data_IF_554780530070
#
_entry.id   IF_554780530070
#
_cell.length_a   1.000
_cell.length_b   1.000
_cell.length_c   1.000
_cell.angle_alpha   90.00
_cell.angle_beta   90.00
_cell.angle_gamma   90.00
#
_symmetry.space_group_name_H-M   'P 1'
#
loop_
_entity.id
_entity.type
_entity.pdbx_description
1 polymer ?
#
# COMPACT_ATOMS: atom_id res chain seq x y z
N UNK A 1 1.49 11.51 2.59
CA UNK A 1 1.85 10.33 3.26
C UNK A 1 2.94 10.48 2.46
N UNK A 2 4.25 10.05 2.99
CA UNK A 2 5.58 9.99 2.02
C UNK A 2 6.17 8.08 2.97
N UNK A 3 6.79 7.97 1.88
CA UNK A 3 8.03 6.84 2.27
C UNK A 3 9.34 7.14 2.37
N UNK A 4 9.76 7.46 3.98
CA UNK A 4 10.93 7.53 4.83
C UNK A 4 11.78 6.11 4.68
N UNK A 5 13.00 6.65 3.92
CA UNK A 5 14.26 5.45 4.45
C UNK A 5 14.89 6.22 5.51
N UNK A 6 14.69 4.73 6.71
CA UNK A 6 15.97 4.69 7.86
C UNK A 6 16.91 3.85 8.07
N UNK A 7 17.93 4.14 8.14
CA UNK A 7 19.35 3.22 8.69
C UNK A 7 19.19 2.90 9.75
N UNK A 8 18.95 1.00 9.73
CA UNK A 8 18.70 0.43 11.42
C UNK A 8 20.16 -0.51 10.72
N UNK A 9 21.27 -0.24 11.68
CA UNK A 9 22.09 -1.51 11.68
C UNK A 9 22.88 -1.20 10.53
N UNK A 10 23.31 -0.75 9.93
CA UNK A 10 23.50 -0.08 8.79
C UNK A 10 23.03 -0.82 6.98
N UNK A 11 21.30 -1.46 7.67
CA UNK A 11 20.69 -1.57 6.61
C UNK A 11 19.54 -0.55 6.62
N UNK A 12 18.80 -0.65 4.84
CA UNK A 12 18.01 0.43 4.95
C UNK A 12 16.76 -0.01 5.19
N UNK A 13 16.05 0.45 5.68
CA UNK A 13 14.87 0.22 6.15
C UNK A 13 13.59 1.61 5.37
N UNK A 14 12.20 0.75 5.59
CA UNK A 14 11.01 1.82 4.59
C UNK A 14 10.00 2.19 5.73
N UNK A 15 9.81 3.50 5.89
CA UNK A 15 8.61 3.42 6.50
C UNK A 15 7.68 4.57 6.03
N UNK A 16 6.15 4.00 6.02
CA UNK A 16 5.33 4.94 5.56
C UNK A 16 4.68 5.84 6.97
N UNK A 17 4.91 7.48 6.51
CA UNK A 17 4.50 8.53 7.50
C UNK A 17 3.63 9.13 6.63
N UNK A 18 2.48 9.23 7.60
CA UNK A 18 0.84 10.20 7.61
C UNK A 18 1.62 11.39 7.06
N UNK A 19 0.25 11.98 7.03
CA UNK A 19 0.08 13.74 6.73
C UNK A 19 0.81 14.63 7.88
N UNK A 20 0.90 13.98 9.62
CA UNK A 20 0.99 14.37 10.74
C UNK A 20 2.54 14.23 11.24
N UNK A 21 3.16 13.34 10.21
CA UNK A 21 4.26 13.04 10.54
C UNK A 21 4.38 12.04 11.31
N UNK A 22 3.09 11.27 11.87
CA UNK A 22 3.33 9.68 12.46
C UNK A 22 3.60 8.67 11.35
N UNK A 23 4.35 7.34 12.16
CA UNK A 23 4.27 6.19 11.07
C UNK A 23 2.89 5.43 11.16
N UNK A 24 2.28 5.24 9.87
CA UNK A 24 1.34 4.27 9.41
C UNK A 24 1.68 3.20 10.15
N UNK A 25 0.98 2.99 11.73
CA UNK A 25 1.50 1.81 11.93
C UNK A 25 1.16 0.17 11.48
N UNK A 26 -0.02 -0.07 10.47
CA UNK A 26 -0.25 -1.06 10.05
C UNK A 26 1.14 -1.45 9.21
N UNK A 27 1.44 -0.35 8.36
CA UNK A 27 2.22 -0.54 7.55
C UNK A 27 3.25 -1.02 7.98
N UNK A 28 4.04 -0.16 8.93
CA UNK A 28 4.99 -0.62 9.91
C UNK A 28 5.40 -1.72 10.31
N UNK A 29 4.18 -2.45 11.43
CA UNK A 29 4.31 -3.53 11.73
C UNK A 29 4.66 -4.61 10.00
N UNK A 30 3.88 -4.34 8.80
CA UNK A 30 3.93 -5.28 8.17
C UNK A 30 5.12 -5.31 7.38
N UNK A 31 6.04 -4.08 7.01
CA UNK A 31 7.52 -4.11 6.46
C UNK A 31 8.44 -4.85 7.70
N UNK A 32 8.37 -4.65 8.73
CA UNK A 32 8.70 -5.19 9.63
C UNK A 32 8.98 -7.35 9.84
N UNK A 33 7.55 -7.21 9.60
CA UNK A 33 7.18 -8.96 9.61
C UNK A 33 8.09 -9.12 7.47
N UNK A 34 7.84 -8.54 6.93
CA UNK A 34 8.28 -8.91 5.69
C UNK A 34 10.15 -8.59 5.93
N UNK A 35 11.11 -8.23 6.88
CA UNK A 35 12.27 -7.80 7.22
C UNK A 35 12.76 -9.55 7.59
N UNK A 36 11.79 -9.19 8.72
CA UNK A 36 11.79 -10.64 10.17
C UNK A 36 12.27 -12.11 8.68
N UNK A 37 11.33 -12.35 7.71
CA UNK A 37 11.46 -13.40 7.25
C UNK A 37 12.24 -13.17 5.97
N UNK A 38 13.46 -12.20 5.75
CA UNK A 38 14.23 -12.04 5.22
C UNK A 38 13.96 -11.33 3.35
N UNK A 39 12.88 -10.81 3.51
CA UNK A 39 12.61 -10.19 2.30
C UNK A 39 13.87 -9.38 1.22
N UNK A 40 13.90 -9.03 0.46
CA UNK A 40 15.38 -8.07 0.18
C UNK A 40 15.25 -6.86 0.26
N UNK A 41 15.71 -6.33 0.35
CA UNK A 41 15.82 -4.49 0.64
C UNK A 41 14.81 -3.68 -0.22
N UNK A 42 15.12 -4.08 -1.47
CA UNK A 42 14.18 -3.43 -3.00
C UNK A 42 12.55 -3.85 -3.11
N UNK A 43 12.55 -5.46 -2.34
CA UNK A 43 11.15 -5.97 -2.18
C UNK A 43 10.36 -5.39 -0.78
N UNK A 44 11.32 -4.79 0.53
CA UNK A 44 10.43 -3.86 1.54
C UNK A 44 10.08 -2.69 0.93
N UNK A 45 11.05 -1.74 0.14
CA UNK A 45 10.92 -0.83 -0.87
C UNK A 45 9.68 -0.46 -1.38
N UNK A 46 9.72 -1.41 -2.20
CA UNK A 46 8.68 -2.15 -3.30
C UNK A 46 7.46 -1.94 -2.60
N UNK A 47 6.98 -2.71 -1.45
CA UNK A 47 5.81 -2.87 -0.98
C UNK A 47 5.53 -1.95 0.00
N UNK A 48 6.59 -0.92 0.60
CA UNK A 48 6.19 0.80 0.95
C UNK A 48 5.78 0.94 0.29
N UNK A 49 5.79 1.53 -0.70
CA UNK A 49 5.44 2.11 -1.83
C UNK A 49 4.07 1.77 -2.28
N UNK A 50 3.89 0.41 -2.82
CA UNK A 50 2.32 0.45 -3.01
C UNK A 50 1.54 0.14 -1.89
N UNK A 51 1.74 0.23 -0.25
CA UNK A 51 1.34 0.46 0.37
C UNK A 51 0.94 2.05 0.71
N UNK A 52 1.91 2.62 0.49
CA UNK A 52 1.95 3.97 0.36
C UNK A 52 0.14 4.43 -0.85
N UNK A 53 0.31 4.02 -1.83
CA UNK A 53 -0.78 4.53 -3.12
C UNK A 53 -2.28 3.72 -2.10
N UNK A 54 -1.98 2.47 -1.59
CA UNK A 54 -3.10 2.10 -0.93
C UNK A 54 -3.56 2.93 0.02
N UNK A 55 -3.26 3.58 1.18
CA UNK A 55 -3.62 3.88 2.36
C UNK A 55 -4.12 5.45 2.12
N UNK A 56 -3.02 6.06 0.51
CA UNK A 56 -3.72 7.48 0.22
C UNK A 56 -4.98 6.98 -0.05
N UNK A 57 -5.63 6.06 -0.92
CA UNK A 57 -6.92 5.90 -1.80
C UNK A 57 -7.94 5.64 -0.65
N UNK A 58 -7.64 5.00 0.68
CA UNK A 58 -8.01 4.83 1.54
C UNK A 58 -8.71 6.20 2.62
N UNK A 59 -7.90 7.16 2.31
CA UNK A 59 -7.95 8.32 3.36
C UNK A 59 -8.60 9.20 2.65
N UNK A 60 -8.44 9.08 1.04
CA UNK A 60 -9.12 9.99 0.30
C UNK A 60 -10.74 9.64 0.14
N UNK A 61 -10.90 8.23 0.07
CA UNK A 61 -12.24 7.56 0.09
C UNK A 61 -12.98 7.54 1.63
N UNK A 62 -12.07 7.48 2.67
CA UNK A 62 -12.63 7.87 4.29
C UNK A 62 -12.87 6.43 4.72
N UNK A 63 -11.87 5.61 4.10
CA UNK A 63 -12.38 3.70 4.36
C UNK A 63 -11.41 3.59 5.38
N UNK A 64 -11.82 2.44 6.04
CA UNK A 64 -10.78 1.78 7.04
C UNK A 64 -9.77 0.90 6.52
N UNK A 65 -8.76 0.77 6.53
CA UNK A 65 -8.04 -0.61 6.41
C UNK A 65 -8.57 -1.96 6.74
N UNK A 66 -9.71 -1.90 7.51
CA UNK A 66 -9.69 -3.57 8.46
C UNK A 66 -11.01 -3.67 7.34
N UNK A 67 -11.48 -2.48 6.73
CA UNK A 67 -13.24 -3.13 5.62
C UNK A 67 -12.96 -3.43 4.62
N UNK A 68 -11.76 -3.94 4.15
CA UNK A 68 -11.70 -3.88 2.54
C UNK A 68 -11.89 -5.31 2.22
N UNK A 69 -13.09 -5.22 1.33
CA UNK A 69 -13.52 -6.26 0.28
C UNK A 69 -12.94 -6.27 -0.87
N UNK A 70 -13.50 -7.09 -1.78
CA UNK A 70 -13.88 -6.82 -3.42
C UNK A 70 -13.82 -5.95 -3.73
N UNK A 71 -15.37 -5.05 -3.48
CA UNK A 71 -15.55 -3.88 -3.93
C UNK A 71 -14.32 -2.74 -3.69
N UNK A 72 -13.98 -2.73 -2.69
CA UNK A 72 -12.97 -1.46 -2.36
C UNK A 72 -11.27 -1.98 -3.66
N UNK A 73 -11.44 -3.24 -3.30
CA UNK A 73 -9.84 -3.19 -4.62
C UNK A 73 -10.54 -3.48 -5.74
N UNK A 74 -11.77 -3.16 -6.34
CA UNK A 74 -11.85 -2.52 -7.51
C UNK A 74 -11.75 -1.10 -7.71
N UNK A 75 -12.59 -0.63 -6.78
CA UNK A 75 -12.71 1.06 -6.35
C UNK A 75 -10.85 1.64 -6.71
N UNK A 76 -10.36 0.82 -5.73
CA UNK A 76 -8.82 0.89 -5.81
C UNK A 76 -8.47 0.71 -6.98
N UNK A 77 -8.21 -0.31 -8.05
CA UNK A 77 -8.00 -0.17 -9.21
C UNK A 77 -8.80 0.81 -10.25
N UNK A 78 -9.12 1.53 -9.97
CA UNK A 78 -10.08 2.46 -10.94
C UNK A 78 -9.58 3.72 -10.29
N UNK A 79 -9.06 3.67 -9.27
CA UNK A 79 -8.41 4.78 -8.65
C UNK A 79 -6.67 5.34 -9.10
N UNK A 80 -6.16 3.75 -9.20
CA UNK A 80 -4.91 3.94 -9.68
C UNK A 80 -4.79 4.02 -11.30
N UNK A 81 -5.82 3.92 -11.56
CA UNK A 81 -6.09 4.19 -13.49
C UNK A 81 -6.07 5.77 -13.71
N UNK A 82 -6.51 6.61 -12.88
CA UNK A 82 -6.85 8.31 -12.86
C UNK A 82 -4.89 8.45 -12.92
N UNK A 83 -4.93 9.65 -13.68
CA UNK A 83 -3.50 9.89 -14.19
C UNK A 83 -3.30 11.17 -13.22
N UNK A 84 -2.83 11.61 -12.08
CA UNK A 84 -2.85 12.71 -11.50
C UNK A 84 -3.88 13.19 -10.88
N UNK A 85 -3.80 13.56 -9.57
CA UNK A 85 -4.94 13.79 -8.73
C UNK A 85 -5.17 15.44 -8.59
N UNK A 86 -4.41 16.30 -9.77
CA UNK A 86 -4.50 17.69 -10.10
C UNK A 86 -5.91 17.87 -10.89
N UNK A 87 -6.76 16.57 -12.00
CA UNK A 87 -7.10 17.16 -12.89
C UNK A 87 -8.73 16.29 -12.58
N UNK A 88 -9.25 16.93 -11.63
CA UNK A 88 -10.88 16.14 -11.42
C UNK A 88 -11.74 16.88 -13.14
N UNK A 89 -12.47 15.92 -13.62
CA UNK A 89 -12.71 15.52 -14.69
C UNK A 89 -11.59 14.57 -15.31
N UNK A 90 -12.23 13.28 -15.67
CA UNK A 90 -11.77 12.56 -16.35
C UNK A 90 -12.99 11.31 -16.75
N UNK A 91 -13.33 11.67 -18.16
CA UNK A 91 -14.01 10.68 -19.10
C UNK A 91 -13.53 9.59 -19.14
N UNK A 92 -14.72 7.97 -18.87
CA UNK A 92 -14.24 7.33 -19.43
C UNK A 92 -13.44 7.07 -20.51
N UNK A 93 -12.08 6.47 -21.11
CA UNK A 93 -11.58 5.89 -22.12
C UNK A 93 -10.77 4.94 -21.45
N UNK A 94 -11.56 3.53 -21.57
CA UNK A 94 -10.24 2.08 -21.77
C UNK A 94 -8.69 2.37 -22.61
N UNK A 95 -8.03 2.87 -21.59
CA UNK A 95 -6.56 2.63 -22.21
C UNK A 95 -6.00 1.19 -22.04
N UNK A 96 -6.82 0.57 -22.75
CA UNK A 96 -6.05 -0.86 -22.04
C UNK A 96 -4.20 -1.33 -22.40
N UNK A 97 -3.79 -1.73 -21.57
CA UNK A 97 -2.55 -3.09 -21.93
C UNK A 97 -1.33 -2.14 -21.61
N UNK A 98 -0.75 -1.23 -20.87
CA UNK A 98 0.68 -0.83 -20.54
C UNK A 98 0.68 -1.22 -18.22
N UNK A 99 -0.46 -0.96 -17.74
CA UNK A 99 -0.43 -0.92 -16.49
C UNK A 99 -0.77 -2.46 -15.85
N UNK A 100 -1.46 -3.23 -16.58
CA UNK A 100 -2.34 -4.34 -16.06
C UNK A 100 -1.05 -5.32 -14.91
N UNK A 101 0.03 -5.48 -15.20
CA UNK A 101 1.00 -6.61 -14.59
C UNK A 101 1.46 -5.42 -12.64
N UNK A 102 1.84 -3.99 -13.18
CA UNK A 102 1.71 -3.52 -12.40
C UNK A 102 0.50 -3.29 -10.95
N UNK A 103 -0.81 -3.77 -12.32
CA UNK A 103 -1.94 -2.96 -10.46
C UNK A 103 -1.96 -4.77 -9.82
N UNK A 104 -1.83 -5.78 -10.93
CA UNK A 104 -1.76 -6.86 -10.05
C UNK A 104 -0.41 -7.13 -9.23
N UNK A 105 0.55 -6.77 -9.12
CA UNK A 105 1.23 -6.58 -7.99
C UNK A 105 0.69 -5.89 -6.77
N UNK A 106 0.22 -4.76 -7.23
CA UNK A 106 -0.68 -3.90 -6.13
C UNK A 106 -1.33 -4.63 -5.28
N UNK A 107 -2.71 -5.19 -6.18
CA UNK A 107 -3.84 -5.89 -5.71
C UNK A 107 -2.98 -6.94 -4.55
N UNK A 108 -2.07 -8.21 -4.73
CA UNK A 108 -1.42 -8.89 -4.39
C UNK A 108 -0.56 -9.05 -2.46
N UNK A 109 -0.11 -7.22 -2.89
CA UNK A 109 0.66 -6.79 -2.05
C UNK A 109 -0.14 -5.85 -0.89
N UNK A 110 -1.76 -5.85 -1.34
CA UNK A 110 -2.34 -5.07 -0.21
C UNK A 110 -3.49 -6.41 -0.05
N UNK A 111 -3.24 -7.51 -0.22
CA UNK A 111 -4.23 -8.60 0.01
C UNK A 111 -3.24 -9.26 1.28
N UNK A 112 -2.16 -9.15 0.97
CA UNK A 112 -1.02 -9.97 1.95
C UNK A 112 -0.96 -9.06 3.37
N UNK A 113 -0.93 -8.31 3.85
CA UNK A 113 -1.57 -6.98 4.39
C UNK A 113 -1.99 -7.42 5.81
N UNK A 114 -3.88 -8.27 5.02
CA UNK A 114 -4.37 -8.40 5.63
C UNK A 114 -4.69 -9.64 6.28
N UNK A 115 -3.89 -10.40 5.66
CA UNK A 115 -3.62 -12.03 6.11
C UNK A 115 -3.09 -12.06 7.32
N UNK A 116 -1.77 -11.58 6.93
CA UNK A 116 -1.23 -10.82 8.58
C UNK A 116 -1.99 -9.73 9.81
N UNK A 117 -2.78 -9.51 9.61
CA UNK A 117 -3.40 -8.67 10.46
C UNK A 117 -4.81 -9.81 10.94
N UNK A 118 -4.70 -10.57 10.09
CA UNK A 118 -6.32 -11.12 10.22
C UNK A 118 -5.79 -12.64 10.83
N UNK A 119 -4.66 -13.36 10.93
CA UNK A 119 -3.27 -13.77 11.58
C UNK A 119 -3.39 -13.37 13.14
N UNK A 120 -3.24 -11.43 13.00
CA UNK A 120 -2.39 -11.38 14.62
C UNK A 120 -4.18 -11.36 15.49
N UNK A 121 -4.90 -10.49 14.83
CA UNK A 121 -6.32 -10.66 15.51
C UNK A 121 -6.99 -11.61 16.26
N UNK A 122 -6.32 -12.86 15.53
CA UNK A 122 -6.74 -14.46 16.05
C UNK A 122 -6.32 -14.90 17.57
N UNK A 123 -4.75 -14.38 17.58
CA UNK A 123 -3.45 -14.81 18.54
C UNK A 123 -3.23 -14.05 19.26
N UNK A 124 -4.18 -12.71 19.95
CA UNK A 124 -3.13 -11.67 20.51
C UNK A 124 -4.61 -11.54 21.95
#
# INVERSE_FOLDING_TARGET
MKVQEVLIQEKKRYLLIDKRGYPVIPVAKYIKYLDNIGKAENTLKSYCYHLKLYFQFLEESRLRYQEVNLDILAQFIGWLRIPDQSTKVIYFEETLAKRSERIEIHIKKVESIKDIGFFRLKFA
#
